data_IF_704757275729
#
_entry.id   IF_704757275729
#
_cell.length_a   1.000
_cell.length_b   1.000
_cell.length_c   1.000
_cell.angle_alpha   90.00
_cell.angle_beta   90.00
_cell.angle_gamma   90.00
#
_symmetry.space_group_name_H-M   'P 1'
#
loop_
_entity.id
_entity.type
_entity.pdbx_description
1 polymer ?
#
# COMPACT_ATOMS: atom_id res chain seq x y z
N UNK A 1 -36.87 -15.36 6.02
CA UNK A 1 -36.38 -14.29 6.82
C UNK A 1 -35.78 -13.48 5.98
N UNK A 2 -36.46 -12.10 6.18
CA UNK A 2 -35.74 -10.72 5.22
C UNK A 2 -34.53 -10.73 5.91
N UNK A 3 -33.22 -11.35 5.73
CA UNK A 3 -31.69 -10.50 5.74
C UNK A 3 -32.11 -9.26 4.54
N UNK A 4 -31.94 -8.30 4.66
CA UNK A 4 -32.00 -7.27 3.86
C UNK A 4 -29.96 -7.40 3.54
N UNK A 5 -29.53 -7.95 2.50
CA UNK A 5 -28.43 -8.22 1.97
C UNK A 5 -27.45 -7.52 1.71
N UNK A 6 -26.78 -7.25 3.02
CA UNK A 6 -25.90 -6.36 2.93
C UNK A 6 -24.76 -6.75 2.43
N UNK A 7 -23.78 -5.83 1.74
CA UNK A 7 -23.27 -6.62 0.49
C UNK A 7 -21.49 -6.76 1.26
N UNK A 8 -21.43 -8.20 1.31
CA UNK A 8 -19.75 -8.85 2.31
C UNK A 8 -18.73 -7.58 1.46
N UNK A 9 -18.93 -6.78 1.14
CA UNK A 9 -17.66 -5.87 0.76
C UNK A 9 -17.19 -4.73 1.67
N UNK A 10 -15.99 -4.87 1.51
CA UNK A 10 -15.51 -4.11 2.34
C UNK A 10 -14.55 -3.26 1.60
N UNK A 11 -14.37 -1.76 1.73
CA UNK A 11 -13.51 -0.88 0.74
C UNK A 11 -11.90 -0.75 1.65
N UNK A 12 -11.02 -0.86 0.99
CA UNK A 12 -9.71 -0.52 2.07
C UNK A 12 -8.83 0.24 1.92
N UNK A 13 -8.34 1.54 1.93
CA UNK A 13 -7.72 2.53 1.36
C UNK A 13 -6.13 2.47 2.34
N UNK A 14 -5.41 1.89 1.19
CA UNK A 14 -3.87 2.39 1.18
C UNK A 14 -2.85 3.16 1.35
N UNK A 15 -2.39 3.70 2.08
CA UNK A 15 -1.78 5.12 2.34
C UNK A 15 -0.91 5.43 1.19
N UNK A 16 -1.08 6.13 0.42
CA UNK A 16 0.67 6.77 -0.16
C UNK A 16 0.99 7.90 -0.05
N UNK A 17 0.19 9.05 0.79
CA UNK A 17 0.27 10.29 0.74
C UNK A 17 -0.29 9.91 2.76
N UNK A 18 0.90 10.80 3.61
CA UNK A 18 0.62 10.89 4.93
C UNK A 18 0.55 9.56 5.93
N UNK A 19 -0.25 9.65 6.45
CA UNK A 19 -0.55 8.53 7.44
C UNK A 19 -1.70 8.09 7.43
N UNK A 20 -2.19 7.23 8.24
CA UNK A 20 -3.62 6.76 8.21
C UNK A 20 -4.89 7.44 9.43
N UNK A 21 -4.49 8.46 10.00
CA UNK A 21 -4.78 9.92 10.15
C UNK A 21 -5.04 10.89 9.05
N UNK A 22 -4.55 11.15 8.26
CA UNK A 22 -4.29 12.05 7.07
C UNK A 22 -5.26 11.53 6.18
N UNK A 23 -5.56 10.05 5.55
CA UNK A 23 -6.06 9.07 5.09
C UNK A 23 -7.50 9.36 5.16
N UNK A 24 -8.10 8.94 6.80
CA UNK A 24 -9.29 9.25 7.32
C UNK A 24 -9.64 10.48 7.24
N UNK A 25 -9.26 11.85 7.44
CA UNK A 25 -9.63 13.08 7.31
C UNK A 25 -9.60 13.50 5.59
N UNK A 26 -9.37 13.27 4.73
CA UNK A 26 -9.21 13.25 3.82
C UNK A 26 -10.59 12.59 3.24
N UNK A 27 -10.86 11.09 3.45
CA UNK A 27 -12.39 10.66 3.18
C UNK A 27 -13.45 11.30 4.10
N UNK A 28 -12.88 11.57 4.89
CA UNK A 28 -14.05 12.17 5.71
C UNK A 28 -14.77 13.47 5.14
N UNK A 29 -13.83 14.55 4.70
CA UNK A 29 -13.87 15.34 3.53
C UNK A 29 -14.78 15.12 2.74
N UNK A 30 -13.89 14.28 2.10
CA UNK A 30 -14.48 13.85 0.38
C UNK A 30 -16.42 13.40 0.63
N UNK A 31 -16.34 12.59 1.59
CA UNK A 31 -18.00 11.68 2.14
C UNK A 31 -18.60 13.06 2.16
N UNK A 32 -18.38 14.39 3.14
CA UNK A 32 -19.37 15.09 3.05
C UNK A 32 -19.45 16.49 1.92
N UNK A 33 -18.12 15.86 1.01
CA UNK A 33 -18.38 16.92 -0.43
C UNK A 33 -19.15 16.19 -1.26
N UNK A 34 -19.56 15.05 -1.11
CA UNK A 34 -20.52 13.98 -1.92
C UNK A 34 -21.84 13.90 -1.28
N UNK A 35 -21.91 14.61 -0.38
CA UNK A 35 -23.52 14.19 0.50
C UNK A 35 -23.48 13.33 1.82
N UNK A 36 -22.48 13.18 2.24
CA UNK A 36 -22.12 12.03 3.03
C UNK A 36 -22.44 12.18 4.38
N UNK A 37 -22.20 11.99 5.67
CA UNK A 37 -22.36 12.12 6.72
C UNK A 37 -21.04 12.29 7.76
N UNK A 38 -19.87 12.18 7.05
CA UNK A 38 -18.58 12.14 7.79
C UNK A 38 -18.88 10.91 8.87
N UNK A 39 -19.21 10.31 9.03
CA UNK A 39 -19.01 9.41 10.37
C UNK A 39 -18.09 8.74 10.31
N UNK A 40 -17.72 7.55 11.54
CA UNK A 40 -17.02 7.05 11.32
C UNK A 40 -17.02 5.94 10.68
N UNK A 41 -18.03 5.05 10.85
CA UNK A 41 -18.90 4.01 10.84
C UNK A 41 -19.19 4.11 8.69
N UNK A 42 -19.36 4.72 8.65
CA UNK A 42 -19.02 5.24 6.75
C UNK A 42 -17.70 5.21 5.97
N UNK A 43 -16.89 5.44 6.83
CA UNK A 43 -15.57 5.18 6.60
C UNK A 43 -14.71 4.04 5.97
N UNK A 44 -13.82 4.23 4.67
CA UNK A 44 -13.39 2.67 4.63
C UNK A 44 -12.57 2.47 5.56
N UNK A 45 -11.81 1.20 6.03
CA UNK A 45 -10.81 0.18 6.66
C UNK A 45 -9.77 1.07 5.90
N UNK A 46 -8.56 1.26 7.00
CA UNK A 46 -7.36 2.03 6.13
C UNK A 46 -6.13 1.12 6.50
N UNK A 47 -5.73 0.51 5.39
CA UNK A 47 -4.44 -1.07 5.95
C UNK A 47 -3.31 -0.07 6.25
N UNK A 48 -2.61 -0.35 7.53
CA UNK A 48 -1.38 0.29 8.17
C UNK A 48 -0.46 -0.52 8.29
N UNK A 49 1.06 -0.01 8.08
CA UNK A 49 2.04 -0.52 8.08
C UNK A 49 2.14 -1.76 9.09
N UNK A 50 2.41 -2.79 9.22
CA UNK A 50 2.58 -3.24 10.13
C UNK A 50 3.83 -3.12 11.42
N UNK A 51 3.24 -2.89 12.72
CA UNK A 51 3.63 -1.90 13.60
C UNK A 51 5.18 -2.86 13.99
N UNK A 52 5.50 -3.90 13.89
CA UNK A 52 6.73 -4.55 14.36
C UNK A 52 7.76 -4.98 13.85
N UNK A 53 7.18 -4.24 11.86
CA UNK A 53 8.27 -4.56 10.83
C UNK A 53 9.44 -3.47 10.73
N UNK A 54 10.35 -4.32 10.34
CA UNK A 54 11.87 -3.18 10.45
C UNK A 54 11.85 -2.30 9.22
N UNK A 55 11.57 -1.26 9.25
CA UNK A 55 11.16 -0.56 8.08
C UNK A 55 12.09 0.07 7.42
N UNK A 56 13.52 -0.04 8.32
CA UNK A 56 14.80 0.83 8.34
C UNK A 56 14.80 2.17 8.97
N UNK A 57 15.55 2.73 9.11
CA UNK A 57 15.82 4.01 9.66
C UNK A 57 14.97 5.31 8.91
N UNK A 58 14.76 5.29 7.73
CA UNK A 58 14.16 5.83 7.18
C UNK A 58 12.58 5.89 7.30
N UNK A 59 12.46 4.86 7.64
CA UNK A 59 10.45 4.63 7.15
C UNK A 59 10.19 4.84 8.94
N UNK A 60 11.22 4.39 9.82
CA UNK A 60 10.65 4.51 11.23
C UNK A 60 10.48 5.57 11.38
N UNK A 61 10.85 7.08 10.98
CA UNK A 61 10.44 7.79 11.43
C UNK A 61 8.82 8.69 10.82
N UNK A 62 8.47 7.80 10.13
CA UNK A 62 6.78 7.64 9.51
C UNK A 62 6.21 6.99 9.84
N UNK A 63 6.40 5.82 11.05
CA UNK A 63 5.64 4.80 11.62
C UNK A 63 5.57 3.82 10.50
N UNK A 64 6.40 3.66 9.62
CA UNK A 64 6.12 2.30 8.74
C UNK A 64 5.55 3.36 7.25
N UNK A 65 5.50 4.41 7.32
CA UNK A 65 3.91 5.05 6.02
C UNK A 65 5.58 5.21 5.03
N UNK A 66 5.34 5.44 3.83
CA UNK A 66 5.90 5.89 2.64
C UNK A 66 6.03 7.51 2.60
N UNK A 67 7.46 8.30 2.51
CA UNK A 67 6.95 9.79 1.65
C UNK A 67 6.80 9.56 0.85
N UNK A 68 5.57 10.50 0.50
CA UNK A 68 5.05 10.32 -0.93
C UNK A 68 6.30 11.00 -2.21
N UNK A 69 6.05 10.68 -3.30
CA UNK A 69 6.96 10.68 -4.39
C UNK A 69 8.58 10.52 -3.99
N UNK A 70 9.17 10.57 -2.39
CA UNK A 70 10.47 10.40 -2.42
C UNK A 70 10.80 8.20 -2.57
N UNK A 71 11.90 8.75 -3.81
CA UNK A 71 12.82 6.80 -3.80
C UNK A 71 12.96 6.20 -2.98
N UNK A 72 12.10 5.30 -3.04
CA UNK A 72 12.85 3.86 -1.77
C UNK A 72 12.83 2.41 -2.43
N UNK A 73 13.97 2.03 -1.73
CA UNK A 73 14.16 -0.22 -2.71
C UNK A 73 12.99 -0.53 -2.53
N UNK A 74 12.01 -0.04 -1.17
CA UNK A 74 10.63 -1.52 -1.51
C UNK A 74 10.21 -0.72 -1.94
N UNK A 75 9.81 -0.39 -2.83
CA UNK A 75 9.09 0.28 -3.77
C UNK A 75 9.13 -0.36 -5.02
N UNK A 76 10.79 0.24 -5.31
CA UNK A 76 11.31 -0.28 -6.90
C UNK A 76 10.59 -1.85 -6.81
N UNK A 77 11.48 -2.56 -5.89
CA UNK A 77 11.08 -4.16 -5.24
C UNK A 77 9.90 -4.56 -5.88
N UNK A 78 8.81 -3.94 -5.07
CA UNK A 78 7.55 -3.82 -5.25
C UNK A 78 7.13 -3.94 -6.68
N UNK A 79 7.53 -2.81 -6.98
CA UNK A 79 7.58 -2.64 -8.74
C UNK A 79 8.32 -3.30 -9.75
N UNK A 80 8.88 -3.84 -9.25
CA UNK A 80 9.97 -5.14 -10.36
C UNK A 80 8.85 -6.27 -9.89
N UNK A 81 8.85 -6.53 -8.85
CA UNK A 81 7.93 -7.67 -8.77
C UNK A 81 6.75 -8.16 -9.37
N UNK A 82 6.07 -7.34 -9.20
CA UNK A 82 4.61 -7.20 -9.70
C UNK A 82 4.57 -7.42 -11.48
N UNK A 83 5.49 -6.49 -12.00
CA UNK A 83 6.13 -6.37 -13.13
C UNK A 83 6.52 -7.50 -13.61
N UNK A 84 7.74 -8.46 -13.51
CA UNK A 84 8.19 -9.18 -13.53
C UNK A 84 7.41 -10.52 -13.37
N UNK A 85 6.97 -10.82 -12.33
CA UNK A 85 6.42 -12.02 -11.92
C UNK A 85 4.89 -12.50 -12.17
N UNK A 86 4.39 -11.45 -12.43
CA UNK A 86 2.59 -10.96 -11.97
C UNK A 86 2.38 -10.52 -13.39
N UNK A 87 3.23 -9.56 -14.34
CA UNK A 87 2.72 -8.97 -15.78
C UNK A 87 1.70 -7.76 -15.25
N UNK A 88 2.11 -7.53 -13.79
CA UNK A 88 1.09 -6.08 -13.54
C UNK A 88 2.27 -4.70 -13.18
N UNK A 89 1.83 -3.92 -14.45
CA UNK A 89 2.40 -2.46 -14.74
C UNK A 89 1.94 -1.68 -13.80
N UNK A 90 2.76 -1.29 -12.68
CA UNK A 90 2.26 -0.14 -11.60
C UNK A 90 3.03 1.20 -11.80
N UNK A 91 2.59 2.23 -11.38
CA UNK A 91 3.03 3.30 -11.02
C UNK A 91 4.50 3.83 -9.53
N UNK A 92 5.08 4.33 -9.58
CA UNK A 92 5.96 4.54 -8.54
C UNK A 92 5.76 5.11 -7.32
N UNK A 93 4.68 5.98 -7.77
CA UNK A 93 3.82 7.47 -6.80
C UNK A 93 2.71 6.17 -5.85
N UNK A 94 1.97 5.50 -6.36
CA UNK A 94 0.91 5.24 -5.52
C UNK A 94 0.42 3.51 -5.78
N UNK A 95 0.69 3.00 -7.06
CA UNK A 95 0.62 1.73 -7.68
C UNK A 95 1.51 0.95 -6.64
N UNK A 96 2.90 0.46 -6.72
CA UNK A 96 4.51 0.15 -6.56
C UNK A 96 4.33 0.30 -4.46
N UNK A 97 3.80 1.59 -4.14
CA UNK A 97 3.58 1.59 -2.50
C UNK A 97 2.76 1.14 -2.31
N UNK A 98 1.49 0.64 -2.66
CA UNK A 98 -0.01 0.20 -2.52
C UNK A 98 0.60 -1.10 -2.36
N UNK A 99 0.96 -2.26 -3.60
CA UNK A 99 1.67 -3.79 -3.42
C UNK A 99 2.47 -3.81 -2.43
N UNK A 100 3.70 -3.04 -2.20
CA UNK A 100 4.59 -3.13 -1.35
C UNK A 100 4.04 -3.23 0.59
N UNK A 101 3.05 -2.62 0.57
CA UNK A 101 2.10 -2.67 1.63
C UNK A 101 1.17 -3.89 2.00
N UNK A 102 0.66 -4.11 0.85
CA UNK A 102 0.08 -5.54 0.53
C UNK A 102 0.83 -6.67 1.02
N UNK A 103 1.56 -6.98 0.15
CA UNK A 103 2.32 -7.98 -0.49
C UNK A 103 2.78 -8.33 1.31
N UNK A 104 3.47 -7.22 2.60
CA UNK A 104 3.86 -7.51 3.44
C UNK A 104 2.53 -7.88 4.32
N UNK A 105 1.66 -7.57 4.38
CA UNK A 105 0.23 -8.25 5.28
C UNK A 105 0.34 -9.60 4.52
N UNK A 106 0.02 -9.77 3.35
CA UNK A 106 -0.36 -10.96 2.19
C UNK A 106 0.57 -11.96 2.66
N UNK A 107 2.37 -11.83 2.94
CA UNK A 107 3.23 -12.89 3.12
C UNK A 107 3.73 -13.28 4.63
N UNK A 108 2.92 -12.10 5.66
CA UNK A 108 2.86 -12.24 7.01
C UNK A 108 1.61 -13.35 7.56
N UNK A 109 0.71 -13.28 6.56
CA UNK A 109 -0.46 -14.06 6.72
C UNK A 109 -0.33 -15.46 6.41
N UNK A 110 0.66 -15.67 5.19
CA UNK A 110 0.78 -17.09 4.88
C UNK A 110 2.04 -18.00 5.35
N UNK A 111 2.73 -17.33 6.49
CA UNK A 111 3.88 -17.95 7.12
C UNK A 111 5.11 -18.25 6.48
N UNK A 112 5.28 -17.34 5.24
CA UNK A 112 6.31 -17.64 4.41
C UNK A 112 7.36 -16.48 5.22
N UNK A 113 8.18 -16.86 6.16
CA UNK A 113 8.80 -16.19 6.57
C UNK A 113 10.44 -16.68 6.37
N UNK A 114 11.04 -16.38 5.41
CA UNK A 114 11.87 -16.50 4.69
C UNK A 114 13.33 -15.94 5.28
N UNK A 115 14.07 -16.33 6.28
CA UNK A 115 15.69 -15.37 6.79
C UNK A 115 15.55 -14.37 7.50
N UNK A 116 14.73 -14.57 8.75
CA UNK A 116 15.32 -13.07 9.50
C UNK A 116 14.54 -12.87 10.57
N UNK A 117 13.30 -13.06 10.71
CA UNK A 117 12.38 -12.38 11.62
C UNK A 117 11.70 -13.05 12.62
N UNK A 118 11.98 -13.28 13.82
CA UNK A 118 12.09 -13.93 15.07
C UNK A 118 10.49 -13.68 15.48
N UNK A 119 9.57 -13.93 15.02
CA UNK A 119 8.56 -14.15 16.59
C UNK A 119 7.47 -13.01 16.47
N UNK A 120 6.60 -13.24 15.69
CA UNK A 120 5.26 -13.47 15.69
C UNK A 120 4.48 -13.17 14.11
N UNK A 121 3.59 -14.26 13.85
CA UNK A 121 3.00 -14.12 12.48
C UNK A 121 1.73 -13.19 13.86
N UNK A 122 1.38 -11.93 13.16
CA UNK A 122 0.95 -11.00 13.42
C UNK A 122 -0.79 -11.48 13.20
N UNK A 123 -1.20 -11.74 14.44
CA UNK A 123 -2.61 -12.39 14.30
C UNK A 123 -3.12 -11.19 14.82
N UNK A 124 -2.99 -10.24 14.81
CA UNK A 124 -3.57 -9.05 14.85
C UNK A 124 -4.81 -8.92 14.50
N UNK A 125 -6.29 -9.29 14.97
CA UNK A 125 -7.40 -8.99 14.23
C UNK A 125 -8.35 -7.62 13.37
N UNK A 126 -7.17 -6.91 13.40
CA UNK A 126 -7.01 -5.66 12.64
C UNK A 126 -6.69 -5.69 11.40
N UNK A 127 -6.26 -6.36 10.72
CA UNK A 127 -5.91 -6.38 9.18
C UNK A 127 -6.88 -6.09 8.41
N UNK A 128 -7.41 -5.37 7.36
CA UNK A 128 -8.81 -5.44 6.98
C UNK A 128 -8.90 -5.95 5.85
N UNK A 129 -8.09 -6.93 5.13
CA UNK A 129 -7.56 -7.77 4.03
C UNK A 129 -7.15 -9.24 4.54
N UNK A 130 -7.21 -9.31 6.05
CA UNK A 130 -7.33 -10.75 6.40
C UNK A 130 -8.19 -11.93 6.05
N UNK A 131 -7.78 -13.01 5.61
CA UNK A 131 -8.82 -13.98 5.41
C UNK A 131 -9.85 -13.76 4.11
N UNK A 132 -9.52 -12.52 3.56
CA UNK A 132 -10.60 -11.91 2.50
C UNK A 132 -10.37 -11.83 0.94
N UNK A 133 -10.81 -12.46 0.03
CA UNK A 133 -10.77 -12.24 -1.18
C UNK A 133 -10.36 -10.69 -1.81
N UNK A 134 -9.34 -10.45 -2.35
CA UNK A 134 -8.70 -8.85 -2.68
C UNK A 134 -9.66 -9.08 -4.01
N UNK A 135 -9.90 -7.48 -4.41
CA UNK A 135 -9.82 -6.53 -5.76
C UNK A 135 -8.90 -5.53 -5.38
N UNK A 136 -8.21 -5.39 -6.46
CA UNK A 136 -7.52 -4.74 -6.00
C UNK A 136 -7.71 -3.66 -7.75
N UNK A 137 -8.11 -2.06 -7.26
CA UNK A 137 -8.45 -1.46 -8.23
C UNK A 137 -6.86 -0.44 -8.47
N UNK A 138 -6.80 -0.51 -10.22
CA UNK A 138 -5.70 0.21 -10.74
C UNK A 138 -5.96 1.34 -10.86
N UNK A 139 -5.68 2.44 -10.91
CA UNK A 139 -6.41 3.88 -11.13
C UNK A 139 -5.29 4.38 -12.08
N UNK A 140 -4.50 4.21 -13.03
CA UNK A 140 -3.98 4.38 -14.12
C UNK A 140 -2.49 4.97 -13.02
N UNK A 141 -1.66 6.13 -14.29
CA UNK A 141 -0.72 6.61 -13.13
C UNK A 141 0.74 6.58 -14.59
N UNK A 142 1.10 5.61 -14.86
CA UNK A 142 1.55 5.02 -15.93
C UNK A 142 2.25 5.85 -16.35
N UNK A 143 1.72 6.75 -17.10
CA UNK A 143 2.76 8.25 -17.61
C UNK A 143 3.50 8.76 -17.02
N UNK A 144 3.46 8.82 -15.23
CA UNK A 144 4.62 8.77 -14.58
C UNK A 144 5.89 8.04 -14.54
N UNK A 145 5.65 7.04 -14.90
CA UNK A 145 6.99 6.07 -14.71
C UNK A 145 8.39 6.38 -14.73
N UNK A 146 8.67 6.98 -16.90
CA UNK A 146 10.21 7.48 -16.82
C UNK A 146 10.49 8.50 -16.04
N UNK A 147 9.67 9.44 -15.54
CA UNK A 147 10.29 10.86 -14.98
C UNK A 147 10.62 10.19 -13.15
N UNK A 148 9.85 9.11 -12.67
CA UNK A 148 10.47 8.45 -11.70
C UNK A 148 11.11 7.83 -11.76
N UNK A 149 11.24 6.73 -12.26
CA UNK A 149 12.94 5.59 -12.66
C UNK A 149 13.87 7.10 -13.05
N UNK A 150 14.01 7.72 -13.59
CA UNK A 150 14.95 9.21 -13.54
C UNK A 150 14.98 9.43 -11.91
N UNK A 151 14.62 9.66 -11.14
CA UNK A 151 14.47 10.40 -9.66
C UNK A 151 15.00 8.83 -9.21
N UNK A 152 14.84 7.80 -9.56
CA UNK A 152 15.52 6.22 -8.61
C UNK A 152 16.99 6.65 -9.04
N UNK A 153 17.36 6.69 -10.32
CA UNK A 153 18.83 6.72 -11.14
C UNK A 153 19.25 7.79 -10.60
N UNK A 154 19.26 9.22 -10.21
CA UNK A 154 19.71 10.10 -9.09
C UNK A 154 19.75 10.25 -7.75
N UNK A 155 18.96 9.02 -7.21
CA UNK A 155 18.76 8.49 -5.97
C UNK A 155 20.23 7.41 -5.69
N UNK A 156 20.73 6.64 -6.88
CA UNK A 156 21.48 5.73 -7.00
C UNK A 156 20.80 4.19 -7.23
N UNK A 157 19.14 4.19 -6.86
CA UNK A 157 18.51 2.83 -6.76
C UNK A 157 18.79 1.75 -7.92
N UNK A 158 18.23 2.29 -9.18
CA UNK A 158 19.33 1.90 -10.62
C UNK A 158 19.99 2.65 -11.50
N UNK A 159 20.78 1.17 -11.99
CA UNK A 159 21.58 1.31 -12.99
C UNK A 159 21.08 2.75 -14.12
N UNK A 160 22.11 3.30 -14.63
CA UNK A 160 21.72 4.38 -15.74
C UNK A 160 21.65 3.85 -16.64
N UNK A 161 22.00 2.26 -16.91
CA UNK A 161 21.58 1.28 -17.89
C UNK A 161 19.73 0.65 -18.15
N UNK A 162 19.52 0.84 -16.44
CA UNK A 162 17.79 -0.06 -17.18
C UNK A 162 17.10 0.76 -17.00
N UNK A 163 17.16 2.20 -17.45
CA UNK A 163 16.19 3.00 -17.76
C UNK A 163 16.44 3.43 -19.34
N UNK A 164 15.19 2.39 -19.71
CA UNK A 164 15.34 3.00 -21.10
C UNK A 164 13.48 2.54 -21.46
N UNK A 165 13.04 3.71 -22.61
CA UNK A 165 11.62 3.83 -22.49
C UNK A 165 11.40 2.41 -23.37
#
# INVERSE_FOLDING_TARGET
GKDGGRLDIRVVVVPCVGDDSYALRQMKSLDRATGGSGRDEDMPSILRPLPDSDYGAARRRTGGYFVFGEPAAAVLQSFEEMRDEHGVFLDLLYGAPAWSLMLQHWRTTRGDVGHGHHGRAYVGGDCPIAGRQVMYVHSGGLEGVSSQLTRYKHKGLIDARSVQP
#
